data_IF_396866037028
#
_entry.id   IF_396866037028
#
_cell.length_a   1.000
_cell.length_b   1.000
_cell.length_c   1.000
_cell.angle_alpha   90.00
_cell.angle_beta   90.00
_cell.angle_gamma   90.00
#
_symmetry.space_group_name_H-M   'P 1'
#
loop_
_entity.id
_entity.type
_entity.pdbx_description
1 polymer ?
#
# COMPACT_ATOMS: atom_id res chain seq x y z
N UNK A 1 6.29 -6.06 24.15
CA UNK A 1 5.61 -7.42 24.38
C UNK A 1 5.58 -8.01 23.14
N UNK A 2 5.28 -9.10 22.32
CA UNK A 2 4.96 -9.20 21.06
C UNK A 2 3.66 -9.21 21.26
N UNK A 3 3.25 -8.87 19.62
CA UNK A 3 2.18 -9.15 18.87
C UNK A 3 0.85 -10.40 19.37
N UNK A 4 1.68 -11.47 19.91
CA UNK A 4 0.67 -12.42 20.18
C UNK A 4 0.28 -12.41 21.51
N UNK A 5 1.19 -11.90 22.43
CA UNK A 5 0.75 -12.11 23.72
C UNK A 5 0.13 -10.72 23.79
N UNK A 6 0.44 -9.99 23.18
CA UNK A 6 -0.66 -8.58 23.26
C UNK A 6 -1.93 -9.16 23.17
N UNK A 7 -2.27 -10.04 22.13
CA UNK A 7 -3.42 -10.08 21.44
C UNK A 7 -4.14 -11.11 22.58
N UNK A 8 -3.49 -11.98 23.24
CA UNK A 8 -4.30 -13.35 23.89
C UNK A 8 -4.20 -12.32 25.32
N UNK A 9 -3.41 -10.99 26.09
CA UNK A 9 -3.88 -10.49 27.22
C UNK A 9 -5.01 -9.74 26.99
N UNK A 10 -4.92 -9.11 25.94
CA UNK A 10 -6.72 -8.37 25.45
C UNK A 10 -7.62 -9.02 25.34
N UNK A 11 -7.21 -10.59 24.85
CA UNK A 11 -9.07 -11.18 24.76
C UNK A 11 -9.36 -11.60 25.97
N UNK A 12 -8.28 -11.94 27.29
CA UNK A 12 -8.82 -12.48 28.72
C UNK A 12 -9.50 -11.05 29.22
N UNK A 13 -8.69 -10.22 28.65
CA UNK A 13 -9.83 -9.13 29.10
C UNK A 13 -11.12 -8.26 28.87
N UNK A 14 -11.11 -8.96 27.61
CA UNK A 14 -12.40 -8.65 27.11
C UNK A 14 -13.10 -9.32 27.50
N UNK A 15 -12.84 -10.93 27.77
CA UNK A 15 -13.83 -12.06 28.21
C UNK A 15 -14.34 -11.90 30.02
N UNK A 16 -13.21 -11.17 30.21
CA UNK A 16 -12.81 -10.87 31.72
C UNK A 16 -14.78 -9.32 32.01
N UNK A 17 -14.30 -8.51 31.09
CA UNK A 17 -15.13 -7.25 31.06
C UNK A 17 -16.35 -8.11 30.54
N UNK A 18 -16.85 -9.30 30.07
CA UNK A 18 -18.20 -9.78 29.79
C UNK A 18 -18.65 -9.17 28.32
N UNK A 19 -18.02 -8.54 27.55
CA UNK A 19 -18.02 -7.39 26.79
C UNK A 19 -18.15 -8.53 24.94
N UNK A 20 -19.27 -8.66 24.42
CA UNK A 20 -19.19 -8.79 23.05
C UNK A 20 -18.75 -8.04 21.58
N UNK A 21 -18.46 -8.71 20.52
CA UNK A 21 -18.29 -7.90 19.46
C UNK A 21 -18.84 -6.72 19.31
N UNK A 22 -20.63 -7.11 19.40
CA UNK A 22 -21.61 -6.05 19.45
C UNK A 22 -21.52 -4.81 19.84
N UNK A 23 -21.16 -4.85 21.32
CA UNK A 23 -21.02 -3.82 22.48
C UNK A 23 -19.40 -3.06 21.73
N UNK A 24 -18.54 -4.00 21.08
CA UNK A 24 -17.43 -2.94 21.06
C UNK A 24 -17.59 -2.15 19.51
N UNK A 25 -18.25 -2.99 18.57
CA UNK A 25 -18.71 -2.55 16.94
C UNK A 25 -19.43 -1.53 16.98
N UNK A 26 -21.02 -1.97 17.59
CA UNK A 26 -21.49 -0.52 18.22
C UNK A 26 -21.52 0.64 18.19
N UNK A 27 -20.64 0.98 18.90
CA UNK A 27 -20.29 2.47 19.55
C UNK A 27 -19.14 2.88 18.27
N UNK A 28 -18.97 2.43 17.01
CA UNK A 28 -18.33 3.11 16.37
C UNK A 28 -19.05 3.94 15.70
N UNK A 29 -18.95 5.68 15.66
CA UNK A 29 -20.12 6.20 15.36
C UNK A 29 -19.42 6.64 13.40
N UNK A 30 -20.15 5.79 12.60
CA UNK A 30 -20.03 5.80 11.22
C UNK A 30 -19.70 7.23 10.60
N UNK A 31 -20.55 8.10 11.23
CA UNK A 31 -20.25 9.60 10.67
C UNK A 31 -19.10 10.00 10.90
N UNK A 32 -18.13 9.35 11.75
CA UNK A 32 -17.01 10.24 11.90
C UNK A 32 -15.55 9.44 11.16
N UNK A 33 -15.80 8.57 10.67
CA UNK A 33 -15.25 7.55 9.80
C UNK A 33 -15.09 7.11 8.38
N UNK A 34 -13.79 8.51 8.36
CA UNK A 34 -13.76 8.76 6.69
C UNK A 34 -14.08 7.25 6.05
N UNK A 35 -14.91 7.68 4.56
CA UNK A 35 -15.09 6.50 3.82
C UNK A 35 -16.09 5.50 4.36
N UNK A 36 -16.67 6.27 4.97
CA UNK A 36 -17.43 4.41 5.99
C UNK A 36 -19.20 4.39 4.94
N UNK A 37 -18.91 5.83 4.05
CA UNK A 37 -20.77 5.96 3.46
C UNK A 37 -20.68 4.86 2.27
N UNK A 38 -19.23 4.41 1.48
CA UNK A 38 -18.85 3.83 0.33
C UNK A 38 -19.70 2.48 0.51
N UNK A 39 -20.25 2.29 -0.66
CA UNK A 39 -20.97 0.51 -0.77
C UNK A 39 -20.33 -0.33 -0.87
N UNK A 40 -19.07 -0.42 -1.18
CA UNK A 40 -17.86 -1.33 -1.22
C UNK A 40 -16.93 -0.62 -0.09
N UNK A 41 -17.04 0.28 0.64
CA UNK A 41 -16.20 1.09 1.81
C UNK A 41 -16.38 0.23 3.02
N UNK A 42 -15.51 0.26 3.91
CA UNK A 42 -15.39 -0.35 5.14
C UNK A 42 -16.21 -0.74 6.44
N UNK A 43 -17.27 -1.47 5.45
CA UNK A 43 -18.73 -1.96 6.02
C UNK A 43 -18.57 -2.92 6.98
N UNK A 44 -17.16 -3.80 7.00
CA UNK A 44 -17.05 -4.62 7.94
C UNK A 44 -15.69 -4.16 9.02
N UNK A 45 -16.05 -3.99 10.29
CA UNK A 45 -15.10 -3.98 11.48
C UNK A 45 -14.96 -5.00 11.71
N UNK A 46 -12.97 -5.21 12.51
CA UNK A 46 -12.81 -5.93 13.25
C UNK A 46 -12.94 -5.34 14.88
N UNK A 47 -13.67 -6.26 15.56
CA UNK A 47 -13.99 -6.30 16.77
C UNK A 47 -12.92 -6.08 17.60
N UNK A 48 -11.45 -5.57 17.25
CA UNK A 48 -10.53 -5.70 17.94
C UNK A 48 -9.70 -5.11 17.33
N UNK A 49 -8.21 -4.20 17.78
CA UNK A 49 -7.33 -4.01 17.09
C UNK A 49 -6.31 -4.80 17.01
N UNK A 50 -5.61 -4.74 15.78
CA UNK A 50 -4.29 -5.78 15.78
C UNK A 50 -3.15 -4.86 16.70
N UNK A 51 -2.09 -5.86 17.26
CA UNK A 51 -0.83 -4.63 18.21
C UNK A 51 0.47 -5.18 17.45
N UNK A 52 1.38 -4.39 17.28
CA UNK A 52 2.73 -4.45 16.75
C UNK A 52 3.50 -4.44 18.32
N UNK A 53 4.11 -4.88 18.65
CA UNK A 53 5.47 -4.58 19.56
C UNK A 53 6.45 -3.91 19.01
N UNK A 54 6.95 -2.87 20.08
CA UNK A 54 8.18 -2.29 19.93
C UNK A 54 9.34 -2.35 19.21
N UNK A 55 9.75 -3.77 19.57
CA UNK A 55 11.13 -4.12 18.79
C UNK A 55 10.86 -4.48 17.14
N UNK A 56 9.26 -5.57 16.91
CA UNK A 56 8.88 -6.04 15.87
C UNK A 56 8.49 -4.58 14.76
N UNK A 57 7.73 -4.01 15.61
CA UNK A 57 7.60 -2.11 14.48
C UNK A 57 9.39 -1.58 13.62
N UNK A 58 10.09 -1.76 15.25
CA UNK A 58 11.53 -1.64 14.65
C UNK A 58 12.15 -1.99 13.64
N UNK A 59 11.88 -3.10 13.64
CA UNK A 59 12.67 -3.96 12.46
C UNK A 59 11.92 -4.07 11.57
N UNK A 60 10.63 -3.89 11.19
CA UNK A 60 9.69 -4.03 10.31
C UNK A 60 10.01 -2.06 9.27
N UNK A 61 9.86 -1.12 10.61
CA UNK A 61 10.44 -0.14 10.09
C UNK A 61 11.61 0.18 8.96
N UNK A 62 12.71 -0.27 9.84
CA UNK A 62 14.12 -0.13 9.08
C UNK A 62 13.87 -1.02 7.59
N UNK A 63 13.10 -2.30 7.77
CA UNK A 63 13.84 -3.19 7.06
C UNK A 63 12.68 -2.36 5.70
N UNK A 64 11.52 -2.10 5.72
CA UNK A 64 10.70 -0.81 5.06
C UNK A 64 11.83 0.11 3.94
N UNK A 65 12.16 1.00 5.04
CA UNK A 65 13.34 1.81 4.52
C UNK A 65 14.45 1.31 3.64
N UNK A 66 14.96 0.48 4.35
CA UNK A 66 15.82 -0.19 3.02
C UNK A 66 15.22 -0.92 1.98
N UNK A 67 13.99 -1.46 2.15
CA UNK A 67 13.43 -2.03 0.78
C UNK A 67 13.35 -0.67 0.21
N UNK A 68 12.95 0.63 0.22
CA UNK A 68 12.38 1.86 -0.13
C UNK A 68 13.59 2.17 -1.00
N UNK A 69 14.71 1.93 -0.63
CA UNK A 69 16.06 2.70 -0.82
C UNK A 69 16.42 1.75 -1.55
N UNK A 70 16.26 0.80 -1.36
CA UNK A 70 17.05 -0.71 -2.85
C UNK A 70 16.05 0.28 -3.91
N UNK A 71 14.46 0.00 -3.83
CA UNK A 71 13.85 0.41 -5.33
C UNK A 71 14.44 1.77 -5.95
N UNK A 72 14.66 2.92 -5.02
CA UNK A 72 14.75 4.01 -5.42
C UNK A 72 16.04 4.30 -5.86
N UNK A 73 17.38 3.08 -6.12
CA UNK A 73 18.43 2.72 -6.31
C UNK A 73 18.42 2.43 -7.50
N UNK A 74 17.47 1.34 -7.99
CA UNK A 74 17.25 0.37 -9.37
C UNK A 74 17.48 1.30 -10.37
N UNK A 75 16.92 1.97 -10.85
CA UNK A 75 17.15 3.15 -12.21
C UNK A 75 18.51 3.00 -12.53
N UNK A 76 18.92 3.47 -11.16
CA UNK A 76 20.72 3.89 -11.58
C UNK A 76 21.87 2.43 -11.15
N UNK A 77 21.72 1.57 -10.68
CA UNK A 77 22.23 0.53 -10.62
C UNK A 77 22.16 -0.55 -11.65
N UNK A 78 20.59 -0.91 -11.96
CA UNK A 78 20.68 -1.84 -13.12
C UNK A 78 20.32 -0.97 -14.73
N UNK A 79 20.37 0.30 -14.86
CA UNK A 79 19.94 0.94 -15.97
C UNK A 79 20.94 2.13 -16.04
N UNK A 80 22.10 2.41 -15.36
CA UNK A 80 22.39 3.52 -15.53
C UNK A 80 22.18 4.71 -15.56
N UNK A 81 20.64 4.80 -14.90
CA UNK A 81 19.95 5.88 -14.29
C UNK A 81 18.87 6.36 -15.67
N UNK A 82 18.77 5.36 -17.27
CA UNK A 82 18.17 5.39 -17.41
C UNK A 82 16.55 4.81 -17.60
N UNK A 83 16.09 5.51 -16.55
CA UNK A 83 14.81 5.69 -16.22
C UNK A 83 13.89 4.44 -17.03
N UNK A 84 13.71 5.30 -18.76
CA UNK A 84 12.69 4.83 -19.82
C UNK A 84 12.68 3.02 -19.38
N UNK A 85 14.36 2.87 -19.42
CA UNK A 85 14.53 1.37 -19.63
C UNK A 85 14.10 0.52 -18.32
N UNK A 86 14.32 0.94 -17.48
CA UNK A 86 13.81 0.67 -16.17
C UNK A 86 11.97 0.07 -16.02
N UNK A 87 11.31 1.92 -16.53
CA UNK A 87 10.46 1.25 -16.61
C UNK A 87 9.37 0.87 -17.62
N UNK A 88 10.52 0.47 -18.57
CA UNK A 88 9.93 -0.61 -19.64
C UNK A 88 10.18 -2.44 -18.96
N UNK A 89 11.43 -2.35 -18.81
CA UNK A 89 11.77 -3.61 -17.80
C UNK A 89 10.95 -4.26 -16.83
N UNK A 90 10.37 -3.11 -15.84
CA UNK A 90 9.56 -3.42 -15.30
C UNK A 90 7.36 -4.07 -15.54
N UNK A 91 7.67 -3.75 -17.01
CA UNK A 91 6.20 -4.01 -16.99
C UNK A 91 5.69 -2.65 -18.34
N UNK A 92 6.39 -1.59 -17.79
CA UNK A 92 5.45 -0.03 -18.59
C UNK A 92 5.17 -0.49 -19.74
N UNK A 93 4.22 -0.60 -20.59
CA UNK A 93 4.24 -0.16 -21.86
C UNK A 93 4.31 1.24 -22.59
N UNK A 94 4.54 1.02 -24.10
CA UNK A 94 5.66 2.40 -24.59
C UNK A 94 4.39 3.52 -24.15
N UNK A 95 3.21 4.33 -24.49
CA UNK A 95 2.54 5.03 -23.84
C UNK A 95 2.35 5.44 -21.97
N UNK A 96 3.03 4.64 -21.17
CA UNK A 96 2.76 5.04 -19.99
C UNK A 96 4.59 5.10 -19.71
N UNK A 97 5.39 4.50 -20.69
CA UNK A 97 6.50 5.29 -20.29
C UNK A 97 6.63 6.96 -20.62
N UNK A 98 6.16 6.72 -22.02
CA UNK A 98 6.10 8.11 -22.51
C UNK A 98 5.33 9.44 -21.24
N UNK A 99 4.44 8.81 -20.72
CA UNK A 99 3.41 9.34 -19.39
C UNK A 99 4.57 9.47 -18.43
N UNK A 100 5.07 8.58 -18.02
CA UNK A 100 5.84 8.80 -17.09
C UNK A 100 7.33 9.27 -17.02
N UNK A 101 7.77 9.89 -18.62
CA UNK A 101 8.71 10.68 -18.27
C UNK A 101 8.05 12.10 -18.92
N UNK A 102 6.72 12.50 -18.78
CA UNK A 102 6.68 13.53 -18.65
C UNK A 102 6.51 14.42 -17.37
N UNK A 103 6.03 13.26 -16.43
CA UNK A 103 5.98 13.66 -15.23
C UNK A 103 6.68 12.82 -13.94
N UNK A 104 8.05 12.89 -14.04
CA UNK A 104 9.21 12.11 -12.95
C UNK A 104 9.50 12.97 -11.91
N UNK A 105 9.36 12.71 -11.00
CA UNK A 105 10.05 13.33 -9.56
C UNK A 105 11.61 13.01 -9.43
N UNK A 106 12.57 13.71 -8.85
CA UNK A 106 13.89 13.62 -8.64
C UNK A 106 13.61 12.57 -7.99
N UNK A 107 13.23 11.88 -7.19
CA UNK A 107 13.42 11.45 -6.23
C UNK A 107 11.99 10.19 -6.17
N UNK A 108 11.91 8.71 -5.77
CA UNK A 108 10.97 8.57 -5.30
C UNK A 108 10.44 8.86 -4.55
N UNK A 109 9.00 8.77 -4.24
CA UNK A 109 8.40 9.10 -3.05
C UNK A 109 8.40 8.59 -1.74
N UNK A 110 9.31 8.56 -0.61
CA UNK A 110 8.61 7.92 0.51
C UNK A 110 7.01 7.61 1.07
N UNK A 111 6.03 8.19 0.52
CA UNK A 111 4.23 7.65 0.47
C UNK A 111 4.14 6.47 0.30
N UNK A 112 4.06 5.54 1.09
CA UNK A 112 3.75 4.27 0.58
C UNK A 112 3.36 3.27 1.24
N UNK A 113 2.05 1.92 0.81
CA UNK A 113 1.68 1.14 1.63
C UNK A 113 2.20 -0.47 1.59
N UNK A 114 3.00 -0.87 2.00
CA UNK A 114 3.50 -1.93 2.04
C UNK A 114 2.30 -3.26 2.74
N UNK A 115 1.89 -3.63 1.71
CA UNK A 115 0.77 -5.01 2.30
C UNK A 115 1.53 -6.80 2.57
N UNK A 116 1.59 -6.73 3.63
CA UNK A 116 2.30 -7.30 4.28
C UNK A 116 1.35 -8.84 5.40
N UNK A 117 2.26 -9.92 5.03
CA UNK A 117 1.70 -11.01 6.02
C UNK A 117 3.06 -11.58 6.63
N UNK A 118 2.49 -11.45 8.10
CA UNK A 118 2.92 -12.12 8.81
C UNK A 118 3.15 -14.30 9.19
N UNK A 119 4.54 -14.79 8.46
CA UNK A 119 4.18 -15.99 8.55
C UNK A 119 4.95 -16.48 10.17
N UNK A 120 4.58 -15.98 10.88
CA UNK A 120 5.73 -16.56 12.11
C UNK A 120 7.28 -16.43 12.21
N UNK A 121 7.78 -16.45 11.72
CA UNK A 121 9.00 -15.97 11.56
C UNK A 121 9.64 -14.72 11.34
N UNK A 122 8.83 -13.64 10.77
CA UNK A 122 8.11 -12.37 10.31
C UNK A 122 7.47 -11.56 9.35
N UNK A 123 7.02 -9.88 9.01
CA UNK A 123 6.42 -9.82 8.37
C UNK A 123 7.28 -10.33 6.64
N UNK A 124 6.23 -10.43 5.84
CA UNK A 124 6.73 -10.83 4.35
C UNK A 124 6.14 -9.87 3.46
N UNK A 125 6.38 -9.84 2.46
CA UNK A 125 5.52 -8.29 1.90
C UNK A 125 5.42 -9.07 0.23
N UNK A 126 3.53 -8.71 0.28
CA UNK A 126 2.82 -9.73 -0.75
C UNK A 126 2.93 -8.51 -1.98
N UNK A 127 2.92 -7.28 -1.78
CA UNK A 127 2.88 -6.23 -2.81
C UNK A 127 2.98 -4.63 -1.77
N UNK A 128 3.59 -3.74 -2.95
CA UNK A 128 4.07 -2.25 -2.26
C UNK A 128 3.48 -1.32 -3.17
N UNK A 129 2.37 -0.63 -2.77
CA UNK A 129 1.78 0.44 -2.92
C UNK A 129 2.49 1.80 -2.91
N UNK A 130 2.71 2.49 -4.13
CA UNK A 130 3.44 3.70 -3.73
C UNK A 130 3.14 4.71 -4.80
N UNK A 131 2.71 6.18 -3.70
CA UNK A 131 2.03 7.48 -4.59
C UNK A 131 0.83 7.44 -3.37
N UNK A 132 0.39 8.53 -3.91
CA UNK A 132 -0.50 9.47 -3.35
C UNK A 132 -2.31 8.69 -3.53
N UNK A 133 -2.43 7.62 -4.27
CA UNK A 133 -3.56 6.46 -3.93
C UNK A 133 -3.13 5.86 -3.24
N UNK A 134 -2.87 5.29 -2.42
CA UNK A 134 -2.56 3.88 -1.37
C UNK A 134 -3.73 3.58 -0.27
N UNK A 135 -4.50 4.87 -0.29
CA UNK A 135 -5.81 4.01 1.04
C UNK A 135 -5.30 3.96 2.37
N UNK A 136 -6.28 3.60 3.59
CA UNK A 136 -5.60 3.32 4.83
C UNK A 136 -5.24 4.40 5.42
N UNK A 137 -4.66 5.67 4.99
CA UNK A 137 -5.11 6.54 5.54
C UNK A 137 -5.84 7.13 6.92
N UNK A 138 -6.95 7.20 6.24
CA UNK A 138 -8.15 7.51 6.90
C UNK A 138 -8.50 6.42 8.14
N UNK A 139 -8.13 5.10 8.58
CA UNK A 139 -7.91 4.22 9.49
C UNK A 139 -7.55 4.83 10.86
N UNK A 140 -6.80 5.94 10.85
CA UNK A 140 -7.13 6.62 12.03
C UNK A 140 -7.93 7.41 12.98
N UNK A 141 -8.92 7.15 12.32
CA UNK A 141 -10.51 7.93 12.54
C UNK A 141 -10.68 6.33 13.74
N UNK A 142 -10.95 5.12 12.93
CA UNK A 142 -11.28 3.83 13.80
C UNK A 142 -10.34 3.83 14.93
N UNK A 143 -9.06 4.33 14.93
CA UNK A 143 -7.66 4.07 16.25
C UNK A 143 -8.58 4.66 17.14
N UNK A 144 -9.01 6.27 16.99
CA UNK A 144 -9.40 6.88 17.57
C UNK A 144 -10.92 6.80 18.76
N UNK A 145 -11.96 5.76 17.46
CA UNK A 145 -13.02 5.56 18.55
C UNK A 145 -12.82 4.49 18.94
N UNK A 146 -12.24 3.45 18.85
CA UNK A 146 -12.01 2.38 19.40
C UNK A 146 -11.44 2.74 20.60
N UNK A 147 -10.46 3.50 20.79
CA UNK A 147 -9.69 4.25 22.07
C UNK A 147 -10.84 4.76 23.14
N UNK A 148 -12.10 4.94 22.56
CA UNK A 148 -13.27 6.02 23.78
C UNK A 148 -13.85 4.35 23.97
N UNK A 149 -13.18 3.30 23.92
CA UNK A 149 -13.90 1.97 24.44
C UNK A 149 -12.94 2.37 25.69
N UNK A 150 -13.75 2.29 27.19
CA UNK A 150 -13.11 1.93 28.26
C UNK A 150 -11.77 1.12 29.14
N UNK A 151 -12.21 -0.28 28.05
CA UNK A 151 -11.40 -1.61 28.34
C UNK A 151 -10.22 -1.36 27.35
N UNK A 152 -10.56 -1.07 26.23
CA UNK A 152 -9.58 -0.88 25.05
C UNK A 152 -8.36 0.48 26.17
N UNK A 153 -8.75 1.73 26.04
CA UNK A 153 -8.37 2.66 26.41
C UNK A 153 -7.42 2.14 28.24
N UNK A 154 -8.20 1.42 28.50
CA UNK A 154 -6.77 1.12 30.04
C UNK A 154 -5.84 -0.27 29.83
N UNK A 155 -6.52 -0.71 28.54
CA UNK A 155 -5.23 -2.10 28.03
C UNK A 155 -3.98 -1.22 27.64
N UNK A 156 -4.55 -0.29 26.47
CA UNK A 156 -3.62 0.63 25.60
C UNK A 156 -2.65 1.33 26.86
N UNK A 157 -3.19 1.92 27.50
CA UNK A 157 -2.49 2.69 28.90
C UNK A 157 -1.67 1.23 29.65
N UNK A 158 -1.94 0.72 30.09
CA UNK A 158 -1.13 -0.15 30.87
C UNK A 158 -0.07 -0.72 30.12
N UNK A 159 -0.01 -0.60 28.53
CA UNK A 159 1.23 -1.73 27.47
C UNK A 159 1.68 -0.86 26.77
N UNK A 160 1.07 0.78 27.10
CA UNK A 160 1.96 1.34 26.33
C UNK A 160 1.62 1.84 24.95
N UNK A 161 0.46 1.09 24.38
CA UNK A 161 0.27 1.40 22.78
C UNK A 161 -0.44 2.58 22.75
N UNK A 162 -0.38 2.99 21.27
CA UNK A 162 -0.91 4.30 20.86
C UNK A 162 -0.91 3.73 19.43
N UNK A 163 -1.39 4.93 18.72
CA UNK A 163 -1.43 4.95 17.44
C UNK A 163 -0.19 6.30 16.52
N UNK A 164 -0.04 6.11 15.23
CA UNK A 164 0.19 7.53 14.55
C UNK A 164 -0.87 8.06 13.67
N UNK A 165 -1.36 8.92 14.12
CA UNK A 165 -1.72 10.00 12.96
C UNK A 165 -1.60 10.04 11.89
N UNK A 166 -2.24 8.81 11.26
CA UNK A 166 -1.66 8.85 9.36
C UNK A 166 -2.04 9.61 8.49
N UNK A 167 -3.18 10.71 8.93
CA UNK A 167 -3.57 12.01 7.92
C UNK A 167 -3.11 12.64 8.44
N UNK A 168 -2.48 13.39 9.36
CA UNK A 168 -1.72 14.36 9.84
C UNK A 168 -0.15 13.94 9.10
N UNK A 169 0.50 12.85 9.26
CA UNK A 169 1.16 12.48 8.42
C UNK A 169 1.64 12.79 6.93
N UNK A 170 -0.02 12.59 6.27
CA UNK A 170 0.14 12.51 5.03
C UNK A 170 -0.02 13.91 4.76
N UNK A 171 -0.66 14.68 5.48
CA UNK A 171 -0.44 16.33 5.09
C UNK A 171 1.22 16.68 5.23
N UNK A 172 1.41 16.17 6.01
CA UNK A 172 3.55 16.64 6.49
C UNK A 172 3.98 16.09 5.25
N UNK A 173 3.85 14.96 4.90
CA UNK A 173 4.69 14.06 3.18
C UNK A 173 4.40 14.97 2.09
N UNK A 174 3.02 15.45 1.99
CA UNK A 174 2.57 16.05 0.96
C UNK A 174 3.23 17.88 0.68
N UNK A 175 3.43 18.62 2.40
CA UNK A 175 4.16 19.44 1.85
C UNK A 175 5.46 19.28 1.61
N UNK A 176 6.08 18.49 2.68
CA UNK A 176 7.59 18.25 2.80
C UNK A 176 7.86 18.08 1.57
N UNK A 177 7.61 16.66 0.66
CA UNK A 177 8.56 16.45 -0.88
C UNK A 177 7.68 17.36 -1.50
N UNK A 178 6.72 18.13 -1.67
CA UNK A 178 6.59 19.46 -2.86
C UNK A 178 7.58 20.38 -2.44
N UNK A 179 8.21 20.81 -1.25
CA UNK A 179 9.10 21.73 -0.84
C UNK A 179 8.79 23.10 -0.21
N UNK A 180 7.61 22.66 0.51
CA UNK A 180 6.70 23.65 1.43
C UNK A 180 6.39 22.86 2.67
N UNK A 181 6.73 24.10 3.28
CA UNK A 181 6.11 23.91 4.78
C UNK A 181 4.22 24.72 5.15
N UNK A 182 3.93 24.36 6.27
CA UNK A 182 2.31 24.95 6.70
C UNK A 182 2.79 26.25 6.45
N UNK A 183 3.33 26.89 6.75
CA UNK A 183 3.63 28.51 7.22
C UNK A 183 3.33 29.18 5.65
N UNK A 184 3.99 28.44 4.60
CA UNK A 184 3.59 28.70 3.23
C UNK A 184 2.14 28.79 2.70
N UNK A 185 1.27 28.46 3.60
CA UNK A 185 -0.56 27.97 3.04
C UNK A 185 -0.64 27.79 1.79
N UNK A 186 0.16 26.52 1.09
CA UNK A 186 0.04 26.61 -0.30
C UNK A 186 -1.23 26.02 -0.64
N UNK A 187 -1.87 26.51 -2.04
CA UNK A 187 -3.32 25.86 -2.36
C UNK A 187 -2.93 25.03 -2.97
N UNK A 188 -3.94 23.84 -2.53
CA UNK A 188 -3.21 22.14 -3.24
C UNK A 188 -5.32 22.08 -3.61
N UNK A 189 -5.24 21.28 -5.07
CA UNK A 189 -5.97 20.72 -5.70
C UNK A 189 -5.66 19.06 -5.77
N UNK A 190 -6.67 18.22 -4.74
CA UNK A 190 -6.43 16.78 -5.10
C UNK A 190 -7.48 16.76 -6.43
N UNK A 191 -6.65 15.67 -7.35
CA UNK A 191 -7.01 15.68 -8.57
C UNK A 191 -7.15 14.41 -8.92
N UNK A 192 -8.71 13.83 -9.33
CA UNK A 192 -8.67 13.03 -9.93
C UNK A 192 -8.91 12.75 -11.52
N UNK A 193 -9.05 11.62 -12.37
CA UNK A 193 -9.37 11.64 -13.36
C UNK A 193 -10.73 12.00 -13.95
N UNK A 194 -10.92 12.53 -15.12
CA UNK A 194 -12.61 12.91 -15.26
C UNK A 194 -13.76 11.98 -15.28
N UNK A 195 -13.90 10.85 -15.62
CA UNK A 195 -14.51 9.77 -15.57
C UNK A 195 -14.68 9.10 -14.59
N UNK A 196 -13.99 9.09 -13.73
CA UNK A 196 -13.92 8.55 -11.69
C UNK A 196 -14.64 9.93 -11.02
N UNK A 197 -13.98 11.18 -11.13
CA UNK A 197 -14.31 12.06 -10.41
C UNK A 197 -16.10 12.00 -9.72
N UNK A 198 -17.02 12.21 -10.35
CA UNK A 198 -18.13 11.84 -9.71
C UNK A 198 -18.22 10.95 -8.99
N UNK A 199 -17.83 9.67 -8.67
CA UNK A 199 -18.39 8.65 -7.76
C UNK A 199 -16.91 8.78 -7.01
N UNK A 200 -16.11 9.05 -6.68
CA UNK A 200 -14.88 9.84 -5.67
C UNK A 200 -15.29 10.87 -5.26
N UNK A 201 -15.71 12.20 -5.89
CA UNK A 201 -15.83 13.35 -5.02
C UNK A 201 -16.60 13.52 -3.81
N UNK A 202 -17.59 12.39 -3.02
CA UNK A 202 -18.00 12.44 -1.85
C UNK A 202 -16.58 11.96 -1.15
N UNK A 203 -15.82 11.05 -1.21
CA UNK A 203 -14.76 10.63 -0.28
C UNK A 203 -13.81 11.99 -0.67
N UNK A 204 -13.75 12.43 -1.64
CA UNK A 204 -12.17 13.42 -2.09
C UNK A 204 -13.04 15.10 -1.09
N UNK A 205 -14.18 15.31 -0.83
CA UNK A 205 -14.86 16.38 -0.11
C UNK A 205 -13.99 16.25 1.49
N UNK A 206 -14.96 15.00 1.66
CA UNK A 206 -14.06 14.67 3.07
C UNK A 206 -12.75 14.87 3.38
N UNK A 207 -12.19 13.81 2.47
CA UNK A 207 -10.72 14.24 2.87
C UNK A 207 -10.04 15.40 2.51
N UNK A 208 -10.52 16.49 1.74
CA UNK A 208 -9.86 18.02 2.11
C UNK A 208 -10.48 18.33 3.11
N UNK A 209 -11.67 18.36 3.53
CA UNK A 209 -12.36 19.01 4.80
C UNK A 209 -11.45 18.69 6.18
N UNK A 210 -10.85 17.35 5.80
CA UNK A 210 -9.98 16.97 7.39
C UNK A 210 -8.74 17.39 6.94
N UNK A 211 -8.03 17.27 5.88
CA UNK A 211 -6.73 17.84 5.67
C UNK A 211 -6.92 19.78 6.17
N UNK A 212 -8.14 20.37 5.59
CA UNK A 212 -8.17 21.79 6.10
C UNK A 212 -8.35 21.83 7.79
N UNK A 213 -9.41 20.89 8.35
CA UNK A 213 -8.61 21.18 10.29
C UNK A 213 -7.25 20.71 10.61
N UNK A 214 -6.31 20.27 9.34
CA UNK A 214 -4.75 19.68 9.59
C UNK A 214 -3.89 21.06 9.03
N UNK A 215 -5.12 22.16 8.41
CA UNK A 215 -4.47 23.50 8.04
C UNK A 215 -3.81 23.47 6.77
N UNK A 216 -4.01 22.23 5.71
CA UNK A 216 -3.95 22.19 4.42
C UNK A 216 -4.80 22.57 3.54
N UNK A 217 -4.81 23.70 2.64
CA UNK A 217 -6.54 24.29 1.80
C UNK A 217 -6.04 23.87 0.74
N UNK A 218 -6.76 22.79 0.64
CA UNK A 218 -7.29 21.88 -0.36
C UNK A 218 -8.63 21.70 -0.85
N UNK A 219 -8.79 21.63 -2.48
CA UNK A 219 -10.25 21.45 -2.80
C UNK A 219 -10.41 20.24 -4.29
N UNK A 220 -11.23 19.71 -4.21
CA UNK A 220 -11.46 18.37 -4.84
C UNK A 220 -11.55 18.67 -6.15
N UNK A 221 -11.14 18.51 -7.36
CA UNK A 221 -11.43 18.61 -8.71
C UNK A 221 -11.10 17.63 -9.64
N UNK A 222 -11.42 17.81 -11.00
CA UNK A 222 -10.81 16.31 -12.13
C UNK A 222 -9.50 16.91 -12.75
N UNK A 223 -8.89 16.34 -13.57
CA UNK A 223 -8.12 16.84 -14.32
C UNK A 223 -7.95 18.27 -15.21
N UNK A 224 -10.02 18.07 -15.83
CA UNK A 224 -10.10 18.63 -16.80
C UNK A 224 -10.82 19.94 -16.38
N UNK A 225 -10.58 20.19 -15.16
CA UNK A 225 -11.14 21.97 -14.51
C UNK A 225 -9.86 22.99 -14.14
N UNK A 226 -8.74 21.82 -14.45
CA UNK A 226 -7.35 22.55 -14.30
C UNK A 226 -7.27 23.31 -15.45
N UNK A 227 -6.47 25.01 -15.44
CA UNK A 227 -6.23 25.64 -16.30
C UNK A 227 -5.03 26.19 -16.45
N UNK A 228 -4.67 26.14 -17.49
CA UNK A 228 -3.28 26.69 -17.62
C UNK A 228 -3.16 27.94 -17.98
N UNK A 229 -2.72 29.02 -17.59
CA UNK A 229 -2.47 30.31 -18.25
C UNK A 229 -0.93 30.95 -17.44
N UNK A 230 -0.26 32.28 -18.25
CA UNK A 230 0.55 31.66 -18.31
C UNK A 230 1.62 31.35 -18.06
N UNK A 231 1.66 29.60 -17.89
CA UNK A 231 2.29 28.68 -17.68
C UNK A 231 2.06 28.46 -16.24
N UNK A 232 1.28 28.48 -15.50
CA UNK A 232 0.90 28.80 -13.95
C UNK A 232 -0.47 27.78 -14.13
N UNK A 233 -0.77 26.56 -13.21
CA UNK A 233 -1.81 26.04 -13.15
C UNK A 233 -3.46 27.03 -12.03
N UNK A 234 -4.26 27.17 -12.41
CA UNK A 234 -5.51 27.92 -11.97
C UNK A 234 -6.68 26.47 -11.96
N UNK A 235 -7.37 26.96 -10.87
CA UNK A 235 -8.63 26.31 -10.23
C UNK A 235 -9.46 27.27 -9.28
N UNK A 236 -10.42 27.32 -10.39
CA UNK A 236 -11.96 28.73 -9.85
C UNK A 236 -10.88 29.95 -9.39
N UNK A 237 -9.96 30.56 -10.69
CA UNK A 237 -9.65 31.45 -10.05
C UNK A 237 -8.10 31.51 -9.29
N UNK A 238 -8.10 30.18 -8.13
CA UNK A 238 -6.81 30.62 -7.46
C UNK A 238 -5.78 30.05 -8.26
N UNK A 239 -4.21 30.26 -8.26
CA UNK A 239 -3.36 30.01 -8.40
C UNK A 239 -3.22 28.28 -7.69
N UNK A 240 -2.83 27.31 -7.88
CA UNK A 240 -2.14 26.06 -7.71
C UNK A 240 -0.86 25.65 -7.12
N UNK A 241 -0.21 25.49 -6.29
CA UNK A 241 0.82 25.42 -5.89
C UNK A 241 1.13 24.11 -5.73
N UNK A 242 0.34 22.72 -5.46
CA UNK A 242 0.58 21.74 -5.39
C UNK A 242 -0.80 20.65 -6.15
N UNK A 243 -0.30 20.13 -7.08
CA UNK A 243 -1.36 18.90 -7.65
C UNK A 243 -1.11 17.53 -6.31
N UNK A 244 -2.43 17.03 -5.80
CA UNK A 244 -2.32 16.08 -4.98
C UNK A 244 -2.96 14.79 -6.46
N UNK A 245 -2.12 13.98 -6.50
CA UNK A 245 -2.86 13.06 -7.94
C UNK A 245 -3.50 11.61 -7.22
N UNK A 246 -4.32 12.08 -8.17
CA UNK A 246 -5.48 10.33 -7.65
C UNK A 246 -5.35 9.27 -8.61
N UNK A 247 -5.45 9.55 -9.72
CA UNK A 247 -5.32 9.42 -10.85
C UNK A 247 -4.43 8.33 -11.28
N UNK A 248 -4.77 7.36 -12.05
CA UNK A 248 -3.99 6.37 -12.44
C UNK A 248 -3.16 6.54 -13.63
N UNK A 249 -1.73 5.58 -13.64
CA UNK A 249 -0.81 5.77 -14.84
C UNK A 249 -1.58 5.17 -16.34
N UNK A 250 -2.58 4.02 -15.76
CA UNK A 250 -4.11 3.49 -16.68
C UNK A 250 -4.76 4.69 -17.14
N UNK A 251 -4.89 5.84 -16.46
CA UNK A 251 -6.12 6.63 -17.33
C UNK A 251 -5.55 7.62 -18.11
N UNK A 252 -3.94 7.49 -17.92
CA UNK A 252 -3.21 8.64 -18.81
C UNK A 252 -2.66 8.34 -20.25
N UNK A 253 -3.26 7.21 -20.58
CA UNK A 253 -2.86 6.42 -21.79
C UNK A 253 -3.82 6.53 -23.02
N UNK A 254 -4.93 7.10 -22.75
CA UNK A 254 -6.16 6.95 -23.33
C UNK A 254 -6.03 8.39 -24.85
N UNK A 255 -7.07 7.85 -25.41
CA UNK A 255 -6.53 9.30 -26.57
C UNK A 255 -6.58 10.50 -26.61
N UNK A 256 -7.11 10.88 -25.30
CA UNK A 256 -7.48 12.72 -24.76
C UNK A 256 -6.38 12.72 -23.69
N UNK A 257 -6.04 11.58 -23.32
CA UNK A 257 -4.90 11.59 -22.06
C UNK A 257 -4.23 13.38 -21.95
N UNK A 258 -3.55 13.02 -23.38
CA UNK A 258 -2.07 14.03 -23.76
C UNK A 258 -3.02 15.44 -23.61
N UNK A 259 -4.00 15.62 -24.56
CA UNK A 259 -4.48 16.69 -24.06
C UNK A 259 -4.96 17.32 -22.83
N UNK A 260 -5.13 16.35 -21.74
CA UNK A 260 -5.39 16.75 -20.65
C UNK A 260 -4.36 17.16 -19.18
N UNK A 261 -3.30 16.28 -19.80
CA UNK A 261 -2.27 16.17 -18.94
C UNK A 261 -0.77 16.95 -19.44
N UNK A 262 -0.60 16.95 -20.36
CA UNK A 262 0.37 18.18 -21.04
C UNK A 262 0.60 19.54 -20.35
N UNK A 263 -0.41 20.06 -20.73
CA UNK A 263 0.10 21.22 -19.87
C UNK A 263 0.04 21.76 -19.02
N UNK A 264 -0.48 20.76 -17.61
CA UNK A 264 -0.03 20.49 -16.38
C UNK A 264 1.38 20.39 -15.60
N UNK A 265 2.05 18.77 -16.95
CA UNK A 265 2.97 17.95 -16.61
C UNK A 265 4.38 19.43 -17.08
N UNK A 266 3.99 20.25 -18.55
CA UNK A 266 4.84 20.97 -18.94
C UNK A 266 4.93 22.11 -17.94
N UNK A 267 3.49 22.80 -16.89
CA UNK A 267 3.88 23.42 -15.47
C UNK A 267 4.54 23.15 -14.79
N UNK A 268 4.37 21.73 -13.96
CA UNK A 268 4.94 21.04 -13.25
C UNK A 268 6.72 21.17 -14.13
N UNK A 269 7.19 20.79 -15.01
CA UNK A 269 8.29 20.46 -15.87
C UNK A 269 8.88 22.00 -15.13
N UNK A 270 8.28 23.16 -15.37
CA UNK A 270 8.78 24.31 -15.51
C UNK A 270 9.12 24.60 -14.07
N UNK A 271 8.61 24.37 -12.81
CA UNK A 271 8.30 24.12 -11.70
C UNK A 271 7.16 25.27 -10.83
N UNK A 272 6.55 25.60 -11.69
CA UNK A 272 5.00 26.57 -11.79
C UNK A 272 4.22 26.11 -10.73
N UNK A 273 4.49 24.50 -10.28
CA UNK A 273 3.40 23.52 -9.68
C UNK A 273 4.14 22.72 -9.33
N UNK A 274 4.01 21.63 -8.12
CA UNK A 274 4.50 20.22 -7.67
C UNK A 274 3.62 19.22 -8.06
N UNK A 275 3.87 18.19 -8.30
CA UNK A 275 2.73 17.23 -8.71
C UNK A 275 3.04 16.11 -7.26
N UNK A 276 2.67 15.72 -6.43
CA UNK A 276 2.58 15.13 -5.03
C UNK A 276 1.31 13.66 -4.87
N UNK A 277 1.78 12.65 -5.77
CA UNK A 277 3.28 12.22 -6.30
C UNK A 277 3.05 11.70 -7.90
N UNK A 278 4.45 12.15 -8.75
CA UNK A 278 4.86 11.42 -9.81
C UNK A 278 4.40 10.32 -10.57
N UNK A 279 4.24 10.27 -11.58
CA UNK A 279 4.04 9.35 -12.38
C UNK A 279 4.80 8.22 -12.34
N UNK A 280 6.30 8.22 -12.41
CA UNK A 280 7.02 7.33 -11.90
C UNK A 280 6.97 6.18 -10.60
N UNK A 281 6.23 6.86 -9.87
CA UNK A 281 5.56 6.06 -9.00
C UNK A 281 5.34 4.80 -9.56
N UNK A 282 4.20 4.59 -10.63
CA UNK A 282 3.94 3.10 -11.28
C UNK A 282 4.49 2.27 -11.22
N UNK A 283 6.46 3.20 -11.56
CA UNK A 283 7.29 1.69 -11.89
C UNK A 283 8.04 1.00 -10.76
N UNK A 284 8.20 2.07 -9.58
CA UNK A 284 8.24 1.16 -8.60
C UNK A 284 7.75 0.68 -8.29
N UNK A 285 6.00 0.94 -7.99
CA UNK A 285 5.43 0.01 -7.58
C UNK A 285 4.94 -1.37 -7.95
N UNK A 286 5.60 -1.41 -9.55
CA UNK A 286 5.00 -2.22 -9.97
C UNK A 286 5.75 -3.77 -9.39
N UNK A 287 5.27 -5.27 -9.75
CA UNK A 287 5.32 -6.43 -8.68
C UNK A 287 7.28 -6.78 -9.47
N UNK A 288 7.16 -6.35 -10.29
CA UNK A 288 8.61 -6.43 -11.52
C UNK A 288 10.16 -6.03 -10.73
N UNK A 289 9.51 -4.80 -10.10
CA UNK A 289 10.67 -4.11 -9.28
C UNK A 289 10.89 -4.74 -8.51
N UNK A 290 9.82 -5.96 -7.70
CA UNK A 290 10.43 -6.39 -6.35
C UNK A 290 11.03 -7.38 -7.31
N UNK A 291 10.73 -8.11 -8.11
CA UNK A 291 11.44 -9.31 -8.96
C UNK A 291 12.84 -8.95 -8.87
N UNK A 292 13.34 -7.49 -9.42
CA UNK A 292 14.65 -7.22 -9.56
C UNK A 292 15.61 -7.06 -8.30
N UNK A 293 14.79 -6.81 -7.32
CA UNK A 293 15.31 -6.92 -6.06
C UNK A 293 15.69 -8.71 -5.76
N UNK A 294 14.80 -9.13 -5.69
CA UNK A 294 14.65 -10.73 -5.60
C UNK A 294 15.70 -11.30 -6.20
N UNK A 295 16.80 -11.18 -7.58
CA UNK A 295 17.22 -11.56 -8.21
C UNK A 295 18.34 -11.78 -7.64
N UNK A 296 18.80 -12.80 -7.96
CA UNK A 296 20.77 -13.29 -7.18
C UNK A 296 21.12 -12.82 -8.22
N UNK A 297 21.45 -12.61 -9.23
CA UNK A 297 22.22 -11.73 -9.96
C UNK A 297 22.54 -10.69 -9.36
N UNK A 298 21.72 -9.81 -9.10
CA UNK A 298 21.77 -7.98 -8.71
C UNK A 298 21.75 -7.74 -7.00
N UNK A 299 21.95 -9.14 -6.54
CA UNK A 299 22.64 -8.78 -4.89
C UNK A 299 23.62 -8.21 -4.43
N UNK A 300 24.49 -8.38 -5.33
CA UNK A 300 25.88 -7.73 -5.38
C UNK A 300 26.11 -6.40 -5.27
N UNK A 301 25.07 -5.38 -5.47
CA UNK A 301 24.52 -4.19 -6.37
C UNK A 301 24.43 -3.72 -4.77
N UNK A 302 23.99 -4.36 -3.57
CA UNK A 302 23.53 -3.84 -2.17
C UNK A 302 24.08 -4.07 -1.45
N UNK A 303 24.06 -3.26 -0.14
CA UNK A 303 25.29 -3.49 0.97
C UNK A 303 24.49 -4.60 1.43
N UNK A 304 25.07 -5.26 2.75
CA UNK A 304 24.77 -6.37 3.56
C UNK A 304 23.37 -6.12 4.49
N UNK A 305 23.48 -4.70 4.58
CA UNK A 305 22.49 -4.50 5.70
C UNK A 305 21.05 -4.36 4.85
N UNK A 306 21.18 -4.18 3.81
CA UNK A 306 19.87 -3.82 2.75
C UNK A 306 19.72 -5.45 2.41
N UNK A 307 20.42 -6.18 2.39
CA UNK A 307 20.37 -7.69 1.84
C UNK A 307 19.68 -8.41 3.03
N UNK A 308 20.08 -8.01 4.53
CA UNK A 308 19.06 -8.61 5.24
C UNK A 308 17.70 -8.21 5.11
N UNK A 309 17.36 -7.13 4.95
CA UNK A 309 16.35 -6.80 5.00
C UNK A 309 15.34 -7.11 4.02
N UNK A 310 15.76 -7.45 2.90
CA UNK A 310 15.48 -8.20 1.59
C UNK A 310 15.21 -9.28 1.71
N UNK A 311 16.03 -9.99 2.99
CA UNK A 311 16.33 -11.57 2.93
C UNK A 311 15.03 -11.68 4.08
N UNK A 312 14.64 -11.35 4.90
CA UNK A 312 13.68 -10.48 5.67
C UNK A 312 12.31 -11.11 5.40
N UNK A 313 11.83 -9.67 4.62
CA UNK A 313 10.96 -9.31 4.25
C UNK A 313 10.38 -9.60 2.79
N UNK A 314 11.29 -10.21 1.83
CA UNK A 314 10.67 -10.39 0.57
C UNK A 314 11.02 -11.72 -0.15
N UNK A 315 10.14 -12.26 -0.23
CA UNK A 315 9.20 -13.50 -0.82
C UNK A 315 10.29 -13.69 -2.05
N UNK A 316 10.90 -14.41 -2.19
CA UNK A 316 11.23 -15.18 -3.79
C UNK A 316 10.34 -14.79 -5.00
N UNK A 317 10.78 -13.96 -5.37
CA UNK A 317 9.79 -13.33 -6.83
C UNK A 317 10.34 -13.55 -7.72
N UNK A 318 10.17 -13.56 -8.73
CA UNK A 318 10.98 -13.63 -10.77
C UNK A 318 9.27 -13.04 -11.56
N UNK A 319 9.85 -12.40 -12.61
CA UNK A 319 8.89 -12.34 -13.71
C UNK A 319 8.68 -13.76 -14.56
N UNK A 320 7.93 -13.95 -15.21
CA UNK A 320 7.42 -14.54 -15.99
C UNK A 320 8.36 -14.67 -17.26
N UNK A 321 8.91 -15.79 -17.44
CA UNK A 321 10.20 -16.20 -18.76
C UNK A 321 10.42 -17.05 -18.77
N UNK A 322 10.75 -17.79 -20.14
CA UNK A 322 11.87 -19.03 -20.23
C UNK A 322 13.19 -18.78 -20.03
N UNK A 323 13.47 -18.85 -18.79
CA UNK A 323 14.58 -18.79 -18.19
C UNK A 323 15.07 -19.05 -17.51
N UNK A 324 16.57 -19.84 -17.03
CA UNK A 324 16.76 -20.44 -16.14
C UNK A 324 16.78 -19.59 -15.15
N UNK A 325 16.34 -19.65 -13.24
CA UNK A 325 16.29 -18.95 -11.95
C UNK A 325 17.16 -19.94 -11.28
N UNK A 326 17.46 -19.04 -10.30
CA UNK A 326 18.20 -19.76 -8.67
C UNK A 326 17.33 -19.21 -7.72
N UNK A 327 16.56 -20.33 -7.17
CA UNK A 327 15.80 -20.65 -5.89
C UNK A 327 16.35 -19.91 -4.90
N UNK A 328 15.95 -20.40 -3.38
CA UNK A 328 16.38 -19.67 -2.57
C UNK A 328 17.33 -20.63 -1.73
N UNK A 329 17.47 -22.08 -1.90
CA UNK A 329 18.50 -22.98 -1.81
C UNK A 329 19.70 -22.72 -2.74
N UNK A 330 19.70 -22.12 -3.80
CA UNK A 330 21.01 -22.11 -4.67
C UNK A 330 20.65 -23.07 -5.90
N UNK A 331 19.77 -23.73 -6.41
CA UNK A 331 19.01 -24.46 -6.72
C UNK A 331 18.94 -23.89 -8.52
N UNK A 332 19.46 -24.13 -9.50
CA UNK A 332 19.19 -23.23 -10.86
C UNK A 332 18.10 -24.96 -11.28
N UNK A 333 16.99 -23.79 -12.15
CA UNK A 333 16.00 -24.04 -12.26
C UNK A 333 15.39 -23.43 -13.34
N UNK A 334 14.95 -24.67 -14.67
CA UNK A 334 13.95 -23.83 -15.44
C UNK A 334 12.47 -23.17 -14.81
N UNK A 335 12.59 -21.77 -14.89
CA UNK A 335 11.30 -21.27 -14.08
C UNK A 335 9.90 -22.13 -14.44
N UNK A 336 9.29 -22.00 -16.31
CA UNK A 336 9.06 -22.49 -16.45
C UNK A 336 8.12 -24.20 -16.05
N UNK A 337 9.43 -25.00 -16.21
CA UNK A 337 8.92 -26.58 -15.28
C UNK A 337 8.45 -26.34 -14.16
N UNK A 338 9.63 -25.63 -13.48
CA UNK A 338 9.38 -24.95 -12.27
C UNK A 338 7.95 -24.60 -11.46
N UNK A 339 7.45 -23.35 -12.13
CA UNK A 339 6.12 -23.13 -11.94
C UNK A 339 5.64 -23.79 -11.89
N UNK A 340 5.52 -24.68 -13.24
CA UNK A 340 4.53 -25.43 -13.58
C UNK A 340 4.08 -26.90 -12.78
N UNK A 341 5.22 -26.90 -11.85
CA UNK A 341 4.92 -28.30 -11.26
C UNK A 341 4.91 -27.70 -9.54
N UNK A 342 5.13 -26.90 -9.12
CA UNK A 342 4.90 -26.44 -8.21
C UNK A 342 3.40 -25.15 -7.45
N UNK A 343 2.56 -25.83 -8.08
CA UNK A 343 1.70 -24.72 -7.74
C UNK A 343 1.22 -24.29 -6.30
N UNK A 344 1.04 -25.50 -5.20
CA UNK A 344 1.02 -25.05 -3.98
C UNK A 344 1.48 -24.37 -3.17
N UNK A 345 2.69 -23.92 -3.96
CA UNK A 345 3.68 -22.94 -3.23
C UNK A 345 4.40 -21.41 -3.95
N UNK A 346 3.31 -21.54 -4.76
CA UNK A 346 3.31 -20.30 -6.07
C UNK A 346 1.79 -19.59 -5.84
N UNK A 347 2.30 -17.87 -6.26
CA UNK A 347 1.31 -17.44 -6.96
C UNK A 347 1.71 -16.25 -7.99
N UNK A 348 1.01 -15.95 -9.30
CA UNK A 348 1.03 -15.68 -10.05
C UNK A 348 0.55 -14.51 -9.78
N UNK A 349 0.83 -13.34 -10.32
CA UNK A 349 0.30 -11.99 -10.43
C UNK A 349 0.66 -11.13 -11.06
N UNK A 350 0.50 -10.26 -11.94
CA UNK A 350 0.43 -9.02 -12.80
C UNK A 350 1.13 -7.84 -12.17
N UNK A 351 1.83 -7.65 -13.23
CA UNK A 351 3.24 -6.31 -12.55
C UNK A 351 2.18 -5.08 -12.33
N UNK A 352 1.18 -5.42 -12.63
CA UNK A 352 1.27 -3.65 -12.44
C UNK A 352 -0.93 -3.58 -12.01
N UNK A 353 -1.40 -4.30 -12.01
CA UNK A 353 -2.93 -4.33 -10.95
C UNK A 353 -2.75 -4.55 -9.83
N UNK A 354 -4.11 -3.42 -9.32
CA UNK A 354 -4.05 -3.76 -7.98
C UNK A 354 -5.39 -4.16 -7.55
N UNK A 355 -5.68 -5.03 -6.03
CA UNK A 355 -6.92 -4.87 -5.69
C UNK A 355 -7.39 -6.66 -6.05
N UNK A 356 -5.91 -7.59 -6.39
CA UNK A 356 -5.91 -8.69 -6.33
C UNK A 356 -6.66 -8.94 -7.72
N UNK A 357 -7.03 -8.36 -9.02
CA UNK A 357 -7.18 -8.42 -10.13
C UNK A 357 -6.38 -9.41 -10.89
N UNK A 358 -6.53 -10.26 -11.79
CA UNK A 358 -5.70 -10.93 -12.28
C UNK A 358 -4.45 -11.80 -11.35
N UNK A 359 -4.77 -12.28 -10.32
CA UNK A 359 -3.91 -12.71 -9.23
C UNK A 359 -4.75 -14.43 -9.10
N UNK A 360 -3.90 -15.38 -9.34
CA UNK A 360 -3.92 -16.82 -9.48
C UNK A 360 -3.24 -17.42 -8.25
N UNK A 361 -4.07 -18.24 -7.61
CA UNK A 361 -3.52 -18.60 -6.03
C UNK A 361 -3.17 -19.92 -6.45
N UNK A 362 -2.21 -20.50 -7.06
CA UNK A 362 -1.56 -22.18 -7.47
C UNK A 362 -2.05 -22.67 -6.06
N UNK A 363 -2.67 -22.51 -5.56
CA UNK A 363 -2.71 -23.76 -4.00
C UNK A 363 -4.75 -23.50 -3.62
N UNK A 364 -5.09 -22.65 -4.79
CA UNK A 364 -6.58 -22.88 -4.51
C UNK A 364 -7.54 -24.02 -4.78
N UNK A 365 -8.27 -24.49 -3.87
CA UNK A 365 -9.09 -25.69 -3.88
C UNK A 365 -9.41 -26.40 -5.29
N UNK A 366 -10.58 -24.59 -6.16
CA UNK A 366 -11.19 -25.03 -7.24
C UNK A 366 -9.93 -25.04 -8.40
N UNK A 367 -8.70 -24.78 -8.52
CA UNK A 367 -7.52 -24.84 -9.67
C UNK A 367 -7.03 -25.91 -10.01
N UNK A 368 -7.02 -26.80 -11.05
CA UNK A 368 -6.81 -27.99 -11.76
C UNK A 368 -5.34 -27.47 -12.25
N UNK A 369 -4.41 -28.91 -11.52
CA UNK A 369 -3.03 -28.71 -12.31
C UNK A 369 -2.83 -28.38 -13.56
N UNK A 370 -3.90 -28.92 -14.58
CA UNK A 370 -3.87 -28.31 -15.90
C UNK A 370 -4.16 -27.10 -16.38
N UNK A 371 -5.32 -26.49 -15.69
CA UNK A 371 -5.93 -24.75 -15.67
C UNK A 371 -4.46 -24.32 -15.10
N UNK A 372 -3.55 -24.70 -13.77
CA UNK A 372 -2.71 -23.72 -13.19
C UNK A 372 -1.67 -23.70 -14.68
N UNK A 373 -1.22 -24.25 -15.10
CA UNK A 373 -0.63 -24.95 -15.96
C UNK A 373 -0.19 -23.63 -17.27
N UNK A 374 -2.07 -23.75 -17.15
CA UNK A 374 -2.81 -22.81 -18.85
C UNK A 374 -2.12 -21.58 -18.10
N UNK A 375 -2.63 -21.27 -16.93
CA UNK A 375 -2.10 -19.76 -16.07
C UNK A 375 -0.85 -19.39 -16.46
N UNK A 376 0.54 -20.23 -16.12
CA UNK A 376 1.96 -20.01 -16.68
C UNK A 376 2.08 -19.80 -17.69
N UNK A 377 1.76 -20.65 -18.70
CA UNK A 377 1.92 -20.69 -19.89
C UNK A 377 1.53 -18.74 -20.35
N UNK A 378 0.37 -18.98 -20.12
CA UNK A 378 -0.60 -17.56 -20.74
C UNK A 378 0.51 -16.23 -20.07
N UNK A 379 0.94 -16.19 -18.57
CA UNK A 379 1.96 -15.40 -18.13
C UNK A 379 2.97 -14.95 -19.19
N UNK A 380 3.14 -15.82 -19.91
CA UNK A 380 4.80 -15.22 -20.55
C UNK A 380 4.30 -14.64 -21.62
N UNK A 381 3.17 -14.11 -22.45
CA UNK A 381 2.62 -13.26 -23.26
C UNK A 381 2.46 -11.91 -22.14
N UNK A 382 2.43 -11.75 -21.39
CA UNK A 382 2.02 -10.34 -20.72
C UNK A 382 3.15 -10.12 -19.10
N UNK A 383 3.07 -8.74 -18.75
CA UNK A 383 3.99 -9.19 -17.86
C UNK A 383 3.34 -9.34 -16.57
N UNK A 384 3.72 -10.54 -16.05
CA UNK A 384 3.27 -11.49 -14.93
C UNK A 384 5.18 -11.46 -14.09
N UNK A 385 4.54 -11.70 -12.70
CA UNK A 385 5.75 -12.25 -11.39
C UNK A 385 4.92 -13.62 -11.03
N UNK A 386 5.78 -14.77 -10.98
CA UNK A 386 5.32 -15.89 -9.84
C UNK A 386 6.34 -15.08 -8.72
N UNK A 387 5.29 -15.52 -7.18
CA UNK A 387 5.91 -15.22 -6.43
C UNK A 387 5.97 -16.85 -5.47
N UNK A 388 6.33 -16.85 -4.31
CA UNK A 388 6.59 -17.93 -3.18
C UNK A 388 5.87 -17.47 -2.51
N UNK A 389 4.63 -18.58 -2.10
CA UNK A 389 3.54 -18.45 -1.37
C UNK A 389 4.02 -17.87 0.49
N UNK A 390 3.37 -17.43 0.99
CA UNK A 390 3.64 -16.85 2.44
C UNK A 390 2.17 -17.00 2.70
N UNK A 391 2.28 -18.55 4.17
CA UNK A 391 1.22 -18.92 4.76
C UNK A 391 0.75 -18.03 6.14
N UNK A 392 0.34 -16.80 6.47
CA UNK A 392 -0.39 -16.39 7.14
C UNK A 392 -0.65 -16.87 8.59
N UNK A 393 0.03 -16.34 9.53
CA UNK A 393 -0.17 -16.88 11.16
C UNK A 393 -2.04 -15.96 11.44
N UNK A 394 -2.49 -16.97 11.89
CA UNK A 394 -4.22 -16.11 12.10
C UNK A 394 -4.33 -15.60 12.95
N UNK A 395 -4.97 -14.39 13.17
CA UNK A 395 -5.74 -13.58 14.32
C UNK A 395 -7.13 -13.86 14.57
N UNK A 396 -6.57 -13.96 15.59
CA UNK A 396 -7.88 -14.39 16.94
C UNK A 396 -8.66 -13.06 17.10
N UNK A 397 -10.02 -13.30 16.22
CA UNK A 397 -11.01 -12.07 16.80
C UNK A 397 -12.32 -12.66 16.92
N UNK A 398 -12.56 -11.66 17.77
CA UNK A 398 -14.50 -11.94 18.44
C UNK A 398 -15.27 -11.59 17.37
N UNK A 399 -16.20 -12.88 17.35
CA UNK A 399 -17.15 -12.54 16.38
C UNK A 399 -18.49 -12.51 17.20
N UNK A 400 -19.98 -12.13 16.14
CA UNK A 400 -21.18 -11.58 16.81
C UNK A 400 -21.59 -12.93 17.17
N UNK A 401 -22.41 -12.84 18.38
CA UNK A 401 -23.43 -14.03 18.95
C UNK A 401 -22.53 -14.91 20.45
N UNK A 402 -21.14 -14.28 20.15
CA UNK A 402 -20.18 -14.26 21.18
C UNK A 402 -19.02 -15.86 20.70
N UNK A 403 -18.11 -15.51 21.36
CA UNK A 403 -16.70 -16.36 20.98
C UNK A 403 -15.83 -15.99 20.37
N UNK A 404 -14.87 -16.65 19.80
CA UNK A 404 -14.20 -16.46 18.53
C UNK A 404 -14.14 -16.78 17.62
N UNK A 405 -13.49 -16.46 16.18
CA UNK A 405 -12.88 -16.71 15.42
C UNK A 405 -11.66 -16.38 14.26
N UNK A 406 -11.33 -17.61 13.87
CA UNK A 406 -9.89 -17.51 12.87
C UNK A 406 -9.70 -16.69 11.43
N UNK A 407 -8.83 -15.71 11.67
CA UNK A 407 -9.26 -14.46 10.64
C UNK A 407 -7.52 -14.48 10.17
N UNK A 408 -7.78 -14.85 8.35
CA UNK A 408 -6.24 -14.60 7.60
C UNK A 408 -6.06 -12.95 7.44
N UNK A 409 -5.20 -12.48 7.99
CA UNK A 409 -4.59 -10.63 7.79
C UNK A 409 -3.76 -10.73 6.48
N UNK A 410 -4.02 -9.41 6.32
CA UNK A 410 -3.06 -8.50 5.54
C UNK A 410 -2.74 -7.13 6.29
N UNK A 411 -1.45 -6.98 6.61
CA UNK A 411 -1.29 -5.65 7.34
C UNK A 411 -1.06 -4.74 5.89
N UNK A 412 -1.73 -3.85 6.57
CA UNK A 412 -1.35 -2.12 5.76
C UNK A 412 -0.34 -1.73 6.44
N UNK A 413 1.14 -1.55 6.26
CA UNK A 413 1.91 -0.57 6.77
C UNK A 413 2.37 0.63 5.55
N UNK A 414 1.87 1.94 6.33
CA UNK A 414 1.70 2.92 5.84
C UNK A 414 3.47 4.09 5.92
N UNK A 415 4.28 4.36 5.01
CA UNK A 415 5.25 4.71 5.61
C UNK A 415 5.05 6.19 4.75
N UNK A 416 6.19 7.02 5.03
CA UNK A 416 6.45 8.34 4.46
C UNK A 416 7.66 8.76 4.81
N UNK A 417 8.27 10.29 4.74
CA UNK A 417 8.97 11.05 5.00
C UNK A 417 9.71 10.63 6.45
N UNK A 418 8.92 10.38 7.39
CA UNK A 418 9.16 9.58 8.74
C UNK A 418 9.77 8.79 8.98
N UNK A 419 9.55 8.08 7.83
CA UNK A 419 9.74 6.34 7.85
C UNK A 419 7.94 5.98 8.27
N UNK A 420 7.95 4.85 9.24
CA UNK A 420 6.50 4.35 9.97
C UNK A 420 5.41 5.43 10.25
N UNK A 421 4.34 5.42 9.38
CA UNK A 421 3.59 6.84 9.65
C UNK A 421 2.12 6.15 9.69
N UNK A 422 1.87 4.63 10.68
CA UNK A 422 0.93 3.85 10.86
C UNK A 422 0.63 2.81 9.46
N UNK A 423 -1.18 2.73 10.09
CA UNK A 423 -1.19 1.06 9.18
C UNK A 423 -2.43 0.37 9.54
N UNK A 424 -3.26 -0.27 8.47
CA UNK A 424 -4.34 -0.97 9.19
C UNK A 424 -4.26 -2.81 9.05
N UNK A 425 -4.87 -3.31 8.85
CA UNK A 425 -5.15 -4.55 9.05
C UNK A 425 -6.18 -5.28 8.09
N UNK A 426 -6.15 -5.82 6.87
CA UNK A 426 -7.40 -6.14 6.36
C UNK A 426 -7.28 -7.27 6.90
N UNK A 427 -8.80 -8.53 7.24
CA UNK A 427 -8.56 -9.51 7.35
C UNK A 427 -10.07 -10.67 7.25
N UNK A 428 -9.87 -11.62 6.19
CA UNK A 428 -11.11 -12.70 6.24
C UNK A 428 -11.16 -13.39 6.92
N UNK A 429 -12.52 -14.13 7.54
CA UNK A 429 -12.76 -15.56 8.22
C UNK A 429 -11.79 -16.47 6.93
N UNK A 430 -11.20 -17.63 7.91
CA UNK A 430 -10.48 -18.56 7.35
C UNK A 430 -11.20 -19.52 6.52
N UNK A 431 -12.43 -19.48 7.67
CA UNK A 431 -13.52 -20.62 6.68
C UNK A 431 -13.47 -20.14 5.31
N UNK A 432 -13.83 -18.72 4.72
CA UNK A 432 -13.65 -18.13 3.63
C UNK A 432 -12.98 -18.67 2.49
N UNK A 433 -12.32 -19.84 3.06
CA UNK A 433 -11.49 -20.27 1.36
C UNK A 433 -10.54 -19.61 1.13
N UNK A 434 -9.64 -19.67 -0.26
CA UNK A 434 -8.41 -19.44 -0.81
C UNK A 434 -9.33 -18.22 -1.47
N UNK A 435 -9.16 -17.26 -1.16
CA UNK A 435 -9.48 -15.66 -1.68
C UNK A 435 -8.49 -14.96 -1.18
N UNK A 436 -8.45 -13.62 -2.13
CA UNK A 436 -7.09 -12.73 -2.31
C UNK A 436 -7.97 -11.71 -0.86
N UNK A 437 -7.17 -11.28 0.22
CA UNK A 437 -7.51 -10.99 1.12
C UNK A 437 -7.93 -9.00 0.82
N UNK A 438 -9.06 -8.75 0.27
CA UNK A 438 -9.14 -7.17 0.21
C UNK A 438 -11.06 -7.08 0.37
N UNK A 439 -11.29 -5.95 0.53
CA UNK A 439 -13.15 -5.25 1.08
C UNK A 439 -13.67 -5.75 -0.16
N UNK A 440 -13.27 -5.86 -1.37
CA UNK A 440 -14.40 -6.59 -2.00
C UNK A 440 -14.59 -8.25 -2.00
N UNK A 441 -13.82 -8.86 -1.68
CA UNK A 441 -13.88 -10.36 -1.33
C UNK A 441 -14.40 -10.46 0.23
N UNK A 442 -14.97 -9.20 1.38
CA UNK A 442 -15.63 -9.39 2.29
C UNK A 442 -14.73 -9.28 3.31
N UNK A 443 -13.49 -8.63 3.16
CA UNK A 443 -12.35 -8.85 4.08
C UNK A 443 -12.92 -7.88 5.27
N UNK A 444 -12.83 -7.60 6.21
CA UNK A 444 -13.24 -6.98 7.56
C UNK A 444 -11.83 -6.05 7.50
N UNK A 445 -11.60 -4.78 8.00
CA UNK A 445 -10.80 -3.84 8.38
C UNK A 445 -10.91 -3.67 9.70
N UNK A 446 -9.04 -3.27 10.19
CA UNK A 446 -9.22 -3.47 11.94
C UNK A 446 -8.26 -2.11 11.95
N UNK A 447 -8.41 -1.57 13.38
CA UNK A 447 -7.62 -0.07 13.56
C UNK A 447 -5.95 -1.26 13.97
N UNK A 448 -4.81 -0.44 13.75
CA UNK A 448 -3.22 -0.91 14.30
C UNK A 448 -2.81 0.34 15.16
N UNK A 449 -2.94 -0.79 16.63
CA UNK A 449 -1.85 -0.20 17.63
C UNK A 449 -0.43 -0.63 17.78
N UNK A 450 0.48 0.04 18.67
CA UNK A 450 1.59 -0.36 18.78
C UNK A 450 2.36 0.45 19.86
N UNK A 451 3.01 -0.66 20.38
CA UNK A 451 4.04 -0.25 21.81
C UNK A 451 4.59 1.62 20.75
N UNK A 452 4.74 2.18 22.05
CA UNK A 452 5.77 3.46 21.13
C UNK A 452 7.27 2.63 21.17
N UNK A 453 8.04 3.79 19.91
CA UNK A 453 9.21 2.92 19.79
C UNK A 453 9.99 3.83 21.49
N UNK A 454 10.93 2.53 21.84
CA UNK A 454 11.82 3.01 22.88
C UNK A 454 12.73 4.21 22.17
N UNK A 455 12.58 5.16 23.27
CA UNK A 455 13.54 6.10 23.27
C UNK A 455 14.88 6.07 22.65
N UNK A 456 15.22 6.42 21.73
CA UNK A 456 16.72 6.52 20.82
C UNK A 456 17.57 6.88 22.16
N UNK A 457 18.10 6.07 22.67
CA UNK A 457 19.25 6.49 23.53
C UNK A 457 20.32 7.27 23.23
#
# INVERSE_FOLDING_TARGET
MDRVTLTEAYLEELESAGLSSEELLGNLPQNKILNSDKPNGMGKWLARPVFLGGEELTRLAGDLDNLLTALDSLPEKLFGGDFAAFARAVGLTGPQVEAVMQNRGERMTRQSRADLVCDGAGFKLLELNIGSAIGGVDNVDVCRELLEVPVLAGFAERHGLTFVDSLREQVHNILTESGFCAQDAPVVALTEWPSAFSDELPYMTQLCERWGELGLDATPCHLGQLEVREGRVWLDGRAVDIIVRTFLIRDVVGPDAARLTAPVFEAARRGEVKVFTPLDTSAYASKAALALLSEEGNRHLFASGVLESLDRILPWTRRVRREEVTLENGERVDLVEYATAHADDLVLKPTSLSGGKGVVLGWADDLTPEAWRAHVLAALDSPYVVQRRVRPVQETVPVPGGGVDRFRPVWGIITGVNGFIGGSVRAIPSAAGDVVVNVANGAHVGALLHEAPAPVV
#
